data_IF_640025361117
#
_entry.id   IF_640025361117
#
_cell.length_a   1.000
_cell.length_b   1.000
_cell.length_c   1.000
_cell.angle_alpha   90.00
_cell.angle_beta   90.00
_cell.angle_gamma   90.00
#
_symmetry.space_group_name_H-M   'P 1'
#
loop_
_entity.id
_entity.type
_entity.pdbx_description
1 polymer ?
#
# COMPACT_ATOMS: atom_id res chain seq x y z
N UNK A 1 21.35 9.46 -17.33
CA UNK A 1 19.78 8.50 -17.07
C UNK A 1 19.21 8.66 -16.24
N UNK A 2 17.94 9.53 -16.41
CA UNK A 2 17.35 10.31 -15.24
C UNK A 2 16.88 9.52 -14.22
N UNK A 3 16.68 9.76 -12.79
CA UNK A 3 16.50 9.41 -11.96
C UNK A 3 14.57 9.50 -11.67
N UNK A 4 14.32 10.58 -12.39
CA UNK A 4 13.03 11.14 -12.46
C UNK A 4 12.28 10.18 -13.81
N UNK A 5 12.80 9.46 -14.52
CA UNK A 5 12.24 9.10 -15.58
C UNK A 5 11.82 7.33 -15.03
N UNK A 6 12.67 6.93 -13.93
CA UNK A 6 12.23 5.80 -13.56
C UNK A 6 11.23 5.71 -12.58
N UNK A 7 10.75 6.64 -11.76
CA UNK A 7 9.79 6.96 -10.90
C UNK A 7 8.53 7.16 -11.54
N UNK A 8 8.34 7.69 -13.02
CA UNK A 8 7.09 7.70 -13.87
C UNK A 8 6.50 6.06 -14.42
N UNK A 9 6.72 4.81 -13.90
CA UNK A 9 6.53 3.71 -14.62
C UNK A 9 4.86 3.73 -13.94
N UNK A 10 4.35 3.63 -14.49
CA UNK A 10 2.66 3.62 -13.76
C UNK A 10 2.70 4.18 -12.43
N UNK A 11 1.04 3.50 -12.23
CA UNK A 11 0.99 3.52 -10.76
C UNK A 11 1.79 2.21 -10.09
N UNK A 12 2.32 3.11 -8.76
CA UNK A 12 3.40 2.36 -7.92
C UNK A 12 2.35 1.56 -7.38
N UNK A 13 2.78 0.02 -7.19
CA UNK A 13 2.30 -0.69 -6.24
C UNK A 13 1.88 -0.27 -4.77
N UNK A 14 3.00 -0.01 -4.36
CA UNK A 14 2.73 0.98 -3.02
C UNK A 14 1.40 2.27 -2.92
N UNK A 15 1.42 2.64 -3.81
CA UNK A 15 0.17 3.54 -4.18
C UNK A 15 -1.11 3.12 -3.66
N UNK A 16 -1.42 1.43 -4.42
CA UNK A 16 -2.81 0.82 -4.49
C UNK A 16 -2.87 0.36 -3.20
N UNK A 17 -1.92 -0.16 -2.63
CA UNK A 17 -1.49 -0.78 -1.25
C UNK A 17 -1.84 -0.16 0.06
N UNK A 18 -1.58 1.43 -0.72
CA UNK A 18 -1.82 2.32 1.10
C UNK A 18 -2.85 3.51 0.49
N UNK A 19 -3.36 3.08 -0.63
CA UNK A 19 -4.52 4.00 -0.69
C UNK A 19 -5.29 4.83 0.40
N UNK A 20 -6.05 3.72 1.29
CA UNK A 20 -6.83 3.61 1.84
C UNK A 20 -6.05 4.65 3.45
N UNK A 21 -4.90 4.24 3.79
CA UNK A 21 -3.41 5.02 4.60
C UNK A 21 -4.02 6.45 4.23
N UNK A 22 -3.81 7.21 2.79
CA UNK A 22 -3.41 8.00 2.13
C UNK A 22 -4.45 8.99 2.10
N UNK A 23 -6.09 7.96 1.72
CA UNK A 23 -7.17 9.23 1.46
C UNK A 23 -7.60 9.14 2.75
N UNK A 24 -7.63 8.14 3.39
CA UNK A 24 -9.04 8.05 4.62
C UNK A 24 -9.51 6.77 4.40
N UNK A 25 -10.14 6.43 5.49
CA UNK A 25 -11.07 4.81 5.00
C UNK A 25 -12.16 5.60 4.17
N UNK A 26 -13.29 6.40 4.57
CA UNK A 26 -14.17 7.38 3.92
C UNK A 26 -13.95 6.84 2.33
N UNK A 27 -12.97 7.50 1.82
CA UNK A 27 -12.86 7.91 0.68
C UNK A 27 -12.31 6.29 0.07
N UNK A 28 -11.24 6.09 0.70
CA UNK A 28 -10.50 4.66 0.38
C UNK A 28 -11.42 3.30 0.43
N UNK A 29 -12.62 3.37 1.21
CA UNK A 29 -13.39 2.29 0.98
C UNK A 29 -14.43 1.89 -0.43
N UNK A 30 -14.29 2.77 -0.94
CA UNK A 30 -15.37 3.20 -2.39
C UNK A 30 -14.71 3.52 -3.36
N UNK A 31 -13.32 4.26 -3.34
CA UNK A 31 -12.58 4.56 -4.58
C UNK A 31 -11.20 3.81 -4.58
N UNK A 32 -10.85 4.00 -5.96
CA UNK A 32 -9.27 3.50 -5.75
C UNK A 32 -8.17 4.22 -7.05
N UNK A 33 -7.21 4.29 -7.25
CA UNK A 33 -6.53 4.88 -8.11
C UNK A 33 -6.46 3.81 -9.22
N UNK A 34 -6.57 4.50 -10.82
CA UNK A 34 -6.41 3.43 -11.85
C UNK A 34 -5.32 3.70 -12.93
N UNK A 35 -5.21 4.89 -13.10
CA UNK A 35 -3.28 5.40 -13.50
C UNK A 35 -3.09 6.84 -13.46
N UNK A 36 -1.74 6.73 -13.65
CA UNK A 36 -1.67 8.58 -13.57
C UNK A 36 -1.34 8.85 -15.12
N UNK A 37 -2.12 9.94 -15.62
CA UNK A 37 -1.67 10.34 -16.81
C UNK A 37 -0.89 11.70 -16.78
N UNK A 38 0.51 11.34 -17.51
CA UNK A 38 1.70 12.22 -17.37
C UNK A 38 0.88 13.17 -18.75
N UNK A 39 1.30 14.25 -18.73
CA UNK A 39 1.49 15.34 -19.88
C UNK A 39 2.19 14.68 -20.76
N UNK A 40 2.53 15.03 -22.22
CA UNK A 40 2.83 14.66 -23.00
C UNK A 40 4.58 15.22 -23.22
N UNK A 41 5.57 14.91 -23.05
CA UNK A 41 6.80 15.92 -23.30
C UNK A 41 6.95 15.88 -25.18
N UNK A 42 7.83 16.88 -25.53
CA UNK A 42 8.11 17.16 -26.86
C UNK A 42 9.89 17.04 -26.76
N UNK A 43 10.03 17.61 -25.92
CA UNK A 43 11.40 17.25 -26.10
C UNK A 43 12.40 17.35 -24.26
N UNK A 44 13.46 16.85 -24.47
CA UNK A 44 13.84 15.76 -22.73
C UNK A 44 14.10 17.19 -22.17
N UNK A 45 14.39 18.72 -22.34
CA UNK A 45 14.46 19.64 -21.21
C UNK A 45 12.87 20.28 -21.13
N UNK A 46 11.57 19.98 -21.84
CA UNK A 46 10.84 20.27 -21.28
C UNK A 46 10.26 20.72 -19.47
N UNK A 47 9.93 21.42 -18.74
CA UNK A 47 9.79 21.58 -17.81
C UNK A 47 8.87 20.10 -17.25
N UNK A 48 9.06 20.29 -15.71
CA UNK A 48 8.29 19.35 -15.38
C UNK A 48 6.71 20.02 -15.13
N UNK A 49 5.93 19.14 -15.47
CA UNK A 49 4.32 19.01 -15.46
C UNK A 49 3.61 18.31 -14.71
N UNK A 50 3.08 18.76 -13.64
CA UNK A 50 1.85 17.70 -12.53
C UNK A 50 1.37 16.84 -13.49
N UNK A 51 1.01 15.63 -12.95
CA UNK A 51 -0.22 15.23 -13.87
C UNK A 51 -1.57 14.96 -13.60
N UNK A 52 -1.95 14.10 -14.16
CA UNK A 52 -3.67 14.00 -13.63
C UNK A 52 -3.49 12.48 -12.81
N UNK A 53 -4.37 12.38 -11.91
CA UNK A 53 -4.49 10.69 -11.38
C UNK A 53 -6.06 10.83 -11.81
N UNK A 54 -6.28 9.37 -11.84
CA UNK A 54 -7.42 8.89 -12.31
C UNK A 54 -7.95 8.30 -11.31
N UNK A 55 -9.16 8.32 -10.70
CA UNK A 55 -9.16 7.58 -9.54
C UNK A 55 -11.15 6.77 -10.36
N UNK A 56 -11.36 5.84 -9.94
CA UNK A 56 -12.20 5.08 -10.05
C UNK A 56 -12.99 5.04 -8.80
N UNK A 57 -14.48 5.37 -8.90
CA UNK A 57 -15.26 5.10 -7.09
C UNK A 57 -16.53 5.00 -7.85
N UNK A 58 -17.64 4.43 -6.65
CA UNK A 58 -18.61 4.05 -6.55
C UNK A 58 -19.21 5.78 -6.92
N UNK A 59 -20.91 5.67 -7.52
CA UNK A 59 -21.32 6.83 -7.82
C UNK A 59 -21.21 8.39 -6.50
N UNK A 60 -21.45 7.53 -5.25
CA UNK A 60 -22.23 8.69 -4.34
C UNK A 60 -20.46 8.94 -3.37
N UNK A 61 -19.29 8.29 -3.96
CA UNK A 61 -18.05 8.94 -3.37
C UNK A 61 -17.70 9.79 -4.01
N UNK A 62 -17.99 9.93 -5.63
CA UNK A 62 -17.42 11.19 -6.25
C UNK A 62 -17.48 12.38 -5.99
N UNK A 63 -18.64 12.73 -5.10
CA UNK A 63 -19.16 14.24 -5.06
C UNK A 63 -17.82 14.33 -3.37
N UNK A 64 -17.78 13.70 -2.74
CA UNK A 64 -16.68 13.93 -1.58
C UNK A 64 -15.02 14.10 -2.10
N UNK A 65 -14.71 13.03 -3.31
CA UNK A 65 -13.33 13.27 -3.64
C UNK A 65 -13.39 14.77 -4.71
N UNK A 66 -14.46 15.28 -4.98
CA UNK A 66 -14.23 16.29 -6.04
C UNK A 66 -14.28 17.62 -4.61
N UNK A 67 -15.15 17.55 -3.70
CA UNK A 67 -14.74 18.54 -2.27
C UNK A 67 -13.64 18.42 -1.45
N UNK A 68 -12.80 16.84 -1.60
CA UNK A 68 -11.66 16.82 -0.70
C UNK A 68 -10.93 17.53 -2.26
N UNK A 69 -10.71 17.17 -2.95
CA UNK A 69 -9.69 17.08 -4.18
C UNK A 69 -8.16 17.81 -3.56
N UNK A 70 -8.59 18.81 -3.44
CA UNK A 70 -7.14 19.84 -2.70
C UNK A 70 -6.34 18.52 -1.59
N UNK A 71 -7.25 18.79 -0.56
CA UNK A 71 -6.59 17.04 0.41
C UNK A 71 -5.69 15.97 -0.39
N UNK A 72 -6.78 15.65 -0.67
CA UNK A 72 -6.22 13.56 -1.97
C UNK A 72 -5.27 14.00 -2.11
N UNK A 73 -4.89 15.28 -3.45
CA UNK A 73 -3.51 15.83 -4.21
C UNK A 73 -2.73 15.98 -3.01
N UNK A 74 -2.14 16.66 -2.02
CA UNK A 74 -1.56 17.36 -0.97
C UNK A 74 -0.89 15.58 -0.43
N UNK A 75 -2.16 14.93 0.04
CA UNK A 75 -1.99 13.20 0.78
C UNK A 75 -0.83 12.75 -0.28
N UNK A 76 -1.34 12.16 -1.57
CA UNK A 76 -1.02 12.00 -2.59
C UNK A 76 0.63 12.24 -2.63
N UNK A 77 0.88 13.63 -2.98
CA UNK A 77 1.91 14.34 -3.15
C UNK A 77 3.17 14.49 -1.93
N UNK A 78 2.71 14.07 -0.87
CA UNK A 78 3.23 14.03 0.24
C UNK A 78 3.84 11.97 0.18
N UNK A 79 2.85 11.24 -0.01
CA UNK A 79 3.26 9.81 0.01
C UNK A 79 4.30 9.94 -1.40
N UNK A 80 4.16 10.48 -2.44
CA UNK A 80 4.88 10.37 -3.81
C UNK A 80 6.21 10.81 -2.97
N UNK A 81 6.15 12.11 -2.31
CA UNK A 81 7.30 12.60 -1.59
C UNK A 81 7.94 13.93 -2.87
N UNK A 82 6.67 14.01 -3.90
CA UNK A 82 7.21 15.26 -4.74
C UNK A 82 6.03 15.75 -5.05
N UNK A 83 5.62 17.08 -6.05
CA UNK A 83 4.29 17.23 -6.85
C UNK A 83 3.93 16.25 -8.10
N UNK A 84 4.08 15.48 -7.91
CA UNK A 84 3.91 14.69 -8.46
C UNK A 84 2.30 14.67 -9.60
N UNK A 85 1.31 14.95 -8.78
CA UNK A 85 -0.44 14.66 -8.81
C UNK A 85 -0.97 16.41 -9.33
N UNK A 86 -1.28 17.22 -10.09
CA UNK A 86 -1.78 18.60 -10.14
C UNK A 86 -3.17 18.59 -10.33
N UNK A 87 -3.97 17.48 -10.26
CA UNK A 87 -5.23 16.91 -10.78
C UNK A 87 -6.01 16.01 -10.88
N UNK A 88 -6.92 15.67 -10.40
CA UNK A 88 -7.69 14.84 -10.12
C UNK A 88 -8.90 14.50 -11.39
N UNK A 89 -9.10 13.10 -11.78
CA UNK A 89 -9.60 13.04 -12.60
C UNK A 89 -10.74 11.70 -12.21
N UNK A 90 -11.77 11.67 -12.53
CA UNK A 90 -13.05 10.48 -11.77
C UNK A 90 -13.56 10.00 -12.47
N UNK A 91 -13.29 8.87 -12.74
CA UNK A 91 -13.82 7.64 -13.92
C UNK A 91 -15.16 6.83 -12.75
N UNK A 92 -16.65 7.27 -12.87
CA UNK A 92 -17.73 6.39 -12.39
C UNK A 92 -17.46 4.60 -12.96
N UNK A 93 -17.27 4.20 -12.18
CA UNK A 93 -17.11 2.69 -12.56
C UNK A 93 -16.75 2.09 -10.84
N UNK A 94 -17.57 0.62 -10.92
CA UNK A 94 -17.38 -0.22 -10.10
C UNK A 94 -15.67 0.18 -9.65
N UNK A 95 -14.75 0.29 -8.77
CA UNK A 95 -13.72 0.46 -8.32
C UNK A 95 -13.69 -1.20 -8.33
N UNK A 96 -12.73 -1.69 -8.63
CA UNK A 96 -12.07 -3.31 -8.64
C UNK A 96 -12.33 -3.60 -6.88
N UNK A 97 -12.94 -3.92 -5.99
CA UNK A 97 -12.74 -4.16 -4.13
C UNK A 97 -12.38 -5.47 -4.57
N UNK A 98 -10.94 -5.87 -4.88
CA UNK A 98 -10.74 -7.27 -4.66
C UNK A 98 -9.57 -7.08 -3.67
N UNK A 99 -8.70 -6.38 -3.06
CA UNK A 99 -7.98 -6.59 -2.41
C UNK A 99 -8.20 -6.47 -0.88
N UNK A 100 -9.37 -7.21 -0.36
CA UNK A 100 -9.78 -7.19 1.30
C UNK A 100 -8.27 -7.93 1.39
N UNK A 101 -7.04 -7.36 2.30
CA UNK A 101 -6.19 -7.89 3.02
C UNK A 101 -6.43 -9.08 3.47
N UNK A 102 -6.45 -10.20 2.78
CA UNK A 102 -6.77 -11.57 3.48
C UNK A 102 -5.41 -11.40 5.03
N UNK A 103 -5.41 -11.53 6.08
CA UNK A 103 -4.74 -11.84 6.88
C UNK A 103 -3.84 -12.98 6.33
N UNK A 104 -2.67 -13.08 5.95
CA UNK A 104 -1.73 -13.72 5.15
C UNK A 104 -2.02 -14.65 6.00
N UNK A 105 -2.68 -15.92 5.95
CA UNK A 105 -2.79 -17.30 7.01
C UNK A 105 -0.90 -17.70 6.76
N UNK A 106 0.05 -17.55 7.77
CA UNK A 106 0.69 -18.17 7.89
C UNK A 106 0.41 -19.40 7.83
N UNK A 107 0.95 -20.58 7.22
CA UNK A 107 1.46 -21.64 7.98
C UNK A 107 1.19 -22.42 8.82
N UNK A 108 0.83 -23.13 9.36
CA UNK A 108 0.65 -23.81 10.80
C UNK A 108 2.29 -24.10 10.83
N UNK A 109 2.60 -23.90 12.23
CA UNK A 109 4.27 -25.00 12.23
C UNK A 109 4.25 -26.29 12.49
N UNK A 110 5.96 -26.88 11.58
CA UNK A 110 5.73 -28.01 12.49
C UNK A 110 5.95 -28.66 13.74
N UNK A 111 5.61 -29.84 14.23
CA UNK A 111 6.16 -30.24 15.40
C UNK A 111 7.43 -30.07 15.99
N UNK A 112 8.30 -30.03 15.41
CA UNK A 112 9.69 -30.13 15.01
C UNK A 112 9.81 -28.55 15.96
N UNK A 113 9.44 -27.47 14.92
CA UNK A 113 9.58 -26.00 14.82
C UNK A 113 9.45 -25.68 16.22
N UNK A 114 7.70 -26.03 16.43
CA UNK A 114 7.40 -25.60 17.87
C UNK A 114 8.69 -25.95 18.84
N UNK A 115 8.80 -27.53 19.19
CA UNK A 115 10.12 -27.86 19.77
C UNK A 115 11.00 -26.69 20.10
N UNK A 116 11.47 -26.51 18.53
CA UNK A 116 13.01 -25.65 19.07
C UNK A 116 12.40 -24.07 19.45
N UNK A 117 11.54 -23.80 19.38
CA UNK A 117 11.07 -22.33 19.91
C UNK A 117 11.17 -22.94 21.29
N UNK A 118 10.35 -24.06 22.22
CA UNK A 118 10.25 -24.03 23.65
C UNK A 118 11.73 -24.17 23.98
N UNK A 119 12.41 -24.78 23.34
CA UNK A 119 13.91 -25.15 23.65
C UNK A 119 14.60 -23.90 23.72
N UNK A 120 14.54 -23.00 22.73
CA UNK A 120 14.68 -21.99 22.55
C UNK A 120 14.58 -20.75 23.60
N UNK A 121 13.65 -20.71 24.44
CA UNK A 121 12.91 -19.78 25.35
C UNK A 121 12.79 -20.69 27.14
N UNK A 122 12.88 -21.56 26.80
CA UNK A 122 13.42 -22.30 27.97
C UNK A 122 14.12 -21.99 29.46
N UNK A 123 15.86 -21.43 29.25
CA UNK A 123 16.35 -20.86 29.81
C UNK A 123 15.10 -19.21 30.27
N UNK A 124 14.21 -18.38 29.98
CA UNK A 124 13.77 -17.47 30.27
C UNK A 124 12.32 -17.63 31.56
N UNK A 125 12.88 -17.08 32.92
CA UNK A 125 12.65 -17.07 34.32
C UNK A 125 10.98 -15.94 33.63
N UNK A 126 11.52 -15.37 33.43
CA UNK A 126 10.02 -13.71 33.11
C UNK A 126 9.12 -14.45 32.17
N UNK A 127 8.09 -14.85 32.85
CA UNK A 127 7.06 -15.94 32.00
C UNK A 127 6.29 -14.92 30.50
N UNK A 128 6.39 -13.73 31.09
CA UNK A 128 5.48 -12.30 29.66
C UNK A 128 6.50 -12.37 28.75
N UNK A 129 7.93 -12.76 29.34
CA UNK A 129 8.53 -12.62 28.32
C UNK A 129 8.47 -13.77 27.41
N UNK A 130 8.97 -14.75 27.91
CA UNK A 130 9.13 -15.99 27.34
C UNK A 130 7.73 -16.41 26.52
N UNK A 131 7.19 -15.95 26.86
CA UNK A 131 5.59 -15.98 25.79
C UNK A 131 5.56 -15.06 24.37
N UNK A 132 6.26 -13.91 25.02
CA UNK A 132 6.65 -12.92 24.09
C UNK A 132 7.53 -13.20 23.06
N UNK A 133 8.61 -14.20 23.24
CA UNK A 133 9.57 -14.43 22.64
C UNK A 133 9.16 -15.66 21.33
N UNK A 134 8.20 -16.60 22.43
CA UNK A 134 7.48 -17.68 21.87
C UNK A 134 6.90 -17.48 20.88
N UNK A 135 6.49 -16.46 20.77
CA UNK A 135 4.99 -15.40 19.83
C UNK A 135 5.97 -14.87 18.66
N UNK A 136 6.72 -14.51 18.84
CA UNK A 136 8.01 -13.93 18.02
C UNK A 136 8.81 -15.08 17.30
N UNK A 137 9.01 -16.02 17.74
CA UNK A 137 9.69 -16.87 16.83
C UNK A 137 8.67 -17.92 15.89
N UNK A 138 7.43 -18.21 16.50
CA UNK A 138 6.23 -18.49 15.79
C UNK A 138 5.93 -17.83 14.67
N UNK A 139 5.45 -16.35 14.50
CA UNK A 139 5.65 -15.68 13.80
C UNK A 139 6.96 -15.74 12.26
N UNK A 140 7.88 -15.80 13.21
CA UNK A 140 9.23 -15.58 12.11
C UNK A 140 9.59 -16.54 11.02
N UNK A 141 9.28 -17.88 11.95
CA UNK A 141 9.45 -19.11 11.15
C UNK A 141 8.42 -19.22 10.14
N UNK A 142 7.24 -18.95 10.62
CA UNK A 142 5.69 -19.31 9.63
C UNK A 142 5.98 -18.59 8.39
N UNK A 143 6.90 -16.74 8.52
CA UNK A 143 6.75 -16.11 7.82
C UNK A 143 8.19 -16.58 6.81
N UNK A 144 9.15 -17.34 7.17
CA UNK A 144 10.17 -17.55 6.12
C UNK A 144 9.65 -18.99 5.80
N UNK A 145 8.25 -19.64 5.97
CA UNK A 145 8.02 -20.42 5.26
C UNK A 145 7.41 -20.37 4.11
N UNK A 146 6.41 -19.05 4.29
CA UNK A 146 5.62 -18.50 3.02
C UNK A 146 6.54 -17.69 1.96
N UNK A 147 7.72 -17.62 2.23
CA UNK A 147 8.91 -17.22 1.44
C UNK A 147 9.43 -18.08 0.66
N UNK A 148 9.79 -19.56 1.04
CA UNK A 148 10.24 -20.46 0.64
C UNK A 148 9.50 -21.22 -0.44
N UNK A 149 8.09 -20.84 -1.25
CA UNK A 149 7.45 -21.55 -1.56
C UNK A 149 7.10 -20.92 -3.10
#
# INVERSE_FOLDING_TARGET
MDPMLQKRAGINLSLLQSWEDIVGAAIGSSSRPLRILWPRRLHEDDPFSPATLIIACEGFAALQIQHETGEIISRVNGFLGFSAIGRIKIEQKPPAIDFKRRPKRLPALAPSEERRIDKATDGIEDDALRAALARLGKNILAEKRSTKK
#
